data_IF_287430117459
#
_entry.id   IF_287430117459
#
_cell.length_a   1.000
_cell.length_b   1.000
_cell.length_c   1.000
_cell.angle_alpha   90.00
_cell.angle_beta   90.00
_cell.angle_gamma   90.00
#
_symmetry.space_group_name_H-M   'P 1'
#
loop_
_entity.id
_entity.type
_entity.pdbx_description
1 polymer ?
#
# COMPACT_ATOMS: atom_id res chain seq x y z
N UNK A 1 67.56 0.63 21.34
CA UNK A 1 67.54 -0.57 21.45
C UNK A 1 66.04 -1.48 21.72
N UNK A 2 65.67 -2.63 20.93
CA UNK A 2 66.07 -3.49 20.54
C UNK A 2 65.72 -4.75 20.87
N UNK A 3 64.18 -5.48 20.94
CA UNK A 3 63.86 -6.79 20.81
C UNK A 3 62.93 -7.61 20.25
N UNK A 4 63.13 -8.80 19.80
CA UNK A 4 62.10 -9.48 19.29
C UNK A 4 62.57 -11.16 18.90
N UNK A 5 61.74 -11.84 18.54
CA UNK A 5 60.40 -12.66 18.41
C UNK A 5 59.43 -12.61 19.31
N UNK A 6 58.98 -14.13 19.73
CA UNK A 6 58.53 -15.13 19.05
C UNK A 6 57.68 -16.25 18.47
N UNK A 7 57.14 -16.79 17.24
CA UNK A 7 55.87 -16.94 17.32
C UNK A 7 55.35 -18.81 18.23
N UNK A 8 54.34 -19.08 18.11
CA UNK A 8 53.67 -20.09 17.59
C UNK A 8 52.72 -20.06 16.82
N UNK A 9 52.02 -21.26 16.20
CA UNK A 9 51.16 -21.34 15.43
C UNK A 9 50.71 -23.10 16.05
N UNK A 10 49.09 -23.14 15.61
CA UNK A 10 48.98 -24.49 15.87
C UNK A 10 47.66 -25.15 14.44
N UNK A 11 48.14 -26.00 13.57
CA UNK A 11 47.04 -26.48 12.38
C UNK A 11 46.39 -27.74 13.55
N UNK A 12 45.39 -27.74 13.27
CA UNK A 12 44.28 -29.26 13.00
C UNK A 12 43.65 -29.50 11.95
N UNK A 13 43.47 -30.48 11.51
CA UNK A 13 43.11 -30.94 10.19
C UNK A 13 42.02 -32.32 10.16
N UNK A 14 41.01 -31.81 9.10
CA UNK A 14 39.70 -33.02 8.93
C UNK A 14 40.37 -34.36 9.25
N UNK A 15 39.50 -35.41 9.81
CA UNK A 15 39.47 -36.90 9.40
C UNK A 15 37.94 -37.47 9.55
N UNK A 16 37.48 -38.52 9.21
CA UNK A 16 36.16 -39.11 8.73
C UNK A 16 36.33 -40.34 9.68
N UNK A 17 35.40 -41.26 9.84
CA UNK A 17 35.08 -42.68 9.86
C UNK A 17 33.29 -42.69 9.98
N UNK A 18 33.51 -44.30 9.22
CA UNK A 18 31.70 -44.43 9.95
C UNK A 18 31.52 -45.53 10.82
N UNK A 19 30.33 -45.60 11.64
CA UNK A 19 30.00 -47.03 12.29
C UNK A 19 28.09 -47.16 11.83
N UNK A 20 28.23 -48.07 12.21
CA UNK A 20 26.74 -48.55 11.69
C UNK A 20 25.89 -49.51 12.80
N UNK A 21 24.88 -50.28 12.87
CA UNK A 21 24.24 -51.41 13.18
C UNK A 21 23.27 -50.74 14.76
N UNK A 22 21.94 -51.63 15.12
CA UNK A 22 20.80 -52.06 14.30
C UNK A 22 19.71 -51.87 15.26
N UNK A 23 18.92 -51.98 14.70
CA UNK A 23 17.20 -52.55 15.09
C UNK A 23 16.43 -52.95 16.13
N UNK A 24 15.39 -52.69 16.55
CA UNK A 24 14.17 -52.86 15.22
C UNK A 24 12.51 -52.75 15.96
N UNK A 25 11.82 -52.50 15.84
CA UNK A 25 10.06 -52.78 15.98
C UNK A 25 9.64 -50.97 15.74
N UNK A 26 8.66 -51.04 16.13
CA UNK A 26 7.79 -51.53 15.48
C UNK A 26 6.42 -50.88 14.22
N UNK A 27 5.14 -51.35 13.74
CA UNK A 27 4.89 -51.29 12.41
C UNK A 27 3.75 -50.33 13.10
N UNK A 28 3.27 -49.93 11.53
CA UNK A 28 1.53 -48.63 11.32
C UNK A 28 1.66 -48.76 9.83
N UNK A 29 0.86 -48.35 9.40
CA UNK A 29 0.59 -48.30 8.43
C UNK A 29 -0.62 -46.53 8.37
N UNK A 30 0.38 -45.69 7.56
CA UNK A 30 -0.42 -45.20 6.02
C UNK A 30 -0.29 -44.06 5.49
N UNK A 31 0.20 -43.77 4.25
CA UNK A 31 0.42 -42.92 2.93
C UNK A 31 -0.52 -41.84 2.76
N UNK A 32 -0.22 -40.63 2.94
CA UNK A 32 -1.36 -39.52 2.44
C UNK A 32 0.01 -39.13 1.22
N UNK A 33 -1.17 -39.67 -0.41
CA UNK A 33 -0.13 -38.72 -1.46
C UNK A 33 -0.34 -37.17 -1.70
N UNK A 34 0.33 -36.41 -1.93
CA UNK A 34 -0.16 -35.03 -2.58
C UNK A 34 -0.48 -35.30 -3.56
N UNK A 35 -1.80 -34.07 -3.51
CA UNK A 35 -2.42 -34.44 -5.15
C UNK A 35 -2.16 -32.93 -5.38
N UNK A 36 -1.75 -33.13 -7.02
CA UNK A 36 -1.17 -31.58 -7.32
C UNK A 36 -2.91 -31.29 -7.84
N UNK A 37 -2.95 -30.40 -7.87
CA UNK A 37 -4.08 -28.91 -8.71
C UNK A 37 -3.89 -28.50 -9.76
N UNK A 38 -4.54 -29.20 -11.05
CA UNK A 38 -4.14 -29.06 -12.13
C UNK A 38 -5.41 -27.50 -12.96
N UNK A 39 -4.42 -26.71 -13.11
CA UNK A 39 -5.29 -25.42 -13.56
C UNK A 39 -6.26 -25.48 -14.43
N UNK A 40 -7.45 -24.49 -14.80
CA UNK A 40 -8.43 -24.51 -15.35
C UNK A 40 -7.61 -23.49 -16.97
N UNK A 41 -7.89 -24.45 -17.97
CA UNK A 41 -7.60 -24.01 -19.00
C UNK A 41 -8.88 -23.52 -20.01
N UNK A 42 -9.24 -22.50 -20.23
CA UNK A 42 -10.04 -22.10 -21.27
C UNK A 42 -10.54 -22.92 -22.33
N UNK A 43 -11.56 -23.39 -22.41
CA UNK A 43 -12.24 -24.35 -24.25
C UNK A 43 -12.96 -23.46 -24.47
N UNK A 44 -12.76 -22.59 -25.99
CA UNK A 44 -13.86 -22.28 -26.74
C UNK A 44 -14.50 -23.28 -27.55
N UNK A 45 -15.47 -23.76 -27.55
CA UNK A 45 -16.21 -24.84 -28.25
C UNK A 45 -17.40 -24.25 -28.38
N UNK A 46 -18.21 -23.90 -29.92
CA UNK A 46 -19.15 -23.67 -30.41
C UNK A 46 -19.63 -24.85 -30.84
N UNK A 47 -20.89 -25.16 -30.15
CA UNK A 47 -21.96 -26.18 -31.16
C UNK A 47 -22.87 -26.43 -30.43
N UNK A 48 -24.21 -26.10 -31.27
CA UNK A 48 -25.36 -26.18 -30.52
C UNK A 48 -26.16 -27.62 -30.19
N UNK A 49 -26.80 -27.45 -29.24
CA UNK A 49 -28.20 -28.51 -28.86
C UNK A 49 -29.47 -27.54 -28.39
N UNK A 50 -30.43 -28.00 -28.73
CA UNK A 50 -31.97 -27.49 -28.39
C UNK A 50 -32.13 -28.66 -27.19
N UNK A 51 -32.66 -27.38 -26.30
CA UNK A 51 -33.62 -28.21 -24.96
C UNK A 51 -34.27 -26.84 -24.47
N UNK A 52 -35.46 -26.53 -24.73
CA UNK A 52 -36.24 -25.82 -24.65
C UNK A 52 -37.01 -25.76 -22.98
N UNK A 53 -37.68 -26.05 -22.45
CA UNK A 53 -38.40 -25.44 -20.94
C UNK A 53 -37.84 -26.14 -19.64
N UNK A 54 -37.19 -25.06 -19.07
CA UNK A 54 -37.19 -25.07 -17.72
C UNK A 54 -36.90 -23.81 -16.78
N UNK A 55 -36.49 -22.87 -17.44
CA UNK A 55 -36.47 -21.18 -16.90
C UNK A 55 -37.84 -20.61 -16.50
N UNK A 56 -38.92 -21.71 -17.25
CA UNK A 56 -40.71 -20.40 -16.95
C UNK A 56 -41.15 -20.72 -15.63
N UNK A 57 -40.62 -22.04 -14.68
CA UNK A 57 -41.49 -22.08 -13.48
C UNK A 57 -40.87 -21.77 -12.21
N UNK A 58 -39.81 -21.20 -12.06
CA UNK A 58 -39.22 -20.54 -11.29
C UNK A 58 -39.85 -18.41 -10.60
N UNK A 59 -40.79 -18.07 -11.34
CA UNK A 59 -40.91 -16.43 -11.87
C UNK A 59 -42.56 -16.79 -10.82
N UNK A 60 -42.88 -18.12 -10.47
CA UNK A 60 -44.64 -17.83 -9.99
C UNK A 60 -44.90 -17.80 -8.48
N UNK A 61 -43.93 -17.82 -7.83
CA UNK A 61 -43.81 -18.42 -6.06
C UNK A 61 -43.22 -17.17 -5.60
N UNK A 62 -43.26 -15.97 -5.33
CA UNK A 62 -42.69 -14.61 -4.88
C UNK A 62 -43.68 -13.91 -4.15
N UNK A 63 -44.92 -14.10 -4.02
CA UNK A 63 -46.01 -13.79 -3.76
C UNK A 63 -47.08 -14.35 -2.57
N UNK A 64 -46.83 -15.42 -1.69
CA UNK A 64 -47.99 -15.65 -0.74
C UNK A 64 -46.70 -16.02 0.87
N UNK A 65 -46.17 -15.37 1.71
CA UNK A 65 -46.03 -14.89 2.37
C UNK A 65 -46.03 -13.72 3.49
N UNK A 66 -47.21 -13.58 4.44
CA UNK A 66 -47.48 -12.43 5.01
C UNK A 66 -46.59 -12.27 6.65
N UNK A 67 -46.62 -11.42 7.15
CA UNK A 67 -46.12 -10.96 8.79
C UNK A 67 -46.05 -11.89 9.32
N UNK A 68 -44.83 -12.39 9.58
CA UNK A 68 -44.32 -12.37 11.28
C UNK A 68 -42.65 -11.26 11.64
N UNK A 69 -43.39 -10.85 12.85
CA UNK A 69 -42.53 -9.95 13.62
C UNK A 69 -41.14 -10.36 13.91
N UNK A 70 -40.21 -11.76 13.18
CA UNK A 70 -39.19 -11.40 13.68
C UNK A 70 -38.56 -10.29 13.59
N UNK A 71 -37.55 -9.84 14.98
CA UNK A 71 -37.26 -9.33 15.25
C UNK A 71 -35.91 -9.46 14.13
N UNK A 72 -35.20 -9.54 13.01
CA UNK A 72 -34.14 -9.64 12.56
C UNK A 72 -33.24 -8.09 13.40
N UNK A 73 -32.24 -9.21 13.62
CA UNK A 73 -31.47 -8.65 14.75
C UNK A 73 -30.31 -7.38 13.54
N UNK A 74 -30.85 -6.01 13.43
CA UNK A 74 -30.29 -5.25 13.24
C UNK A 74 -28.60 -5.17 13.58
N UNK A 75 -27.96 -5.18 12.91
CA UNK A 75 -26.34 -5.11 13.79
C UNK A 75 -26.26 -3.55 13.90
N UNK A 76 -26.90 -3.32 15.06
CA UNK A 76 -26.61 -1.64 15.68
C UNK A 76 -25.10 -1.81 16.05
N UNK A 77 -24.20 -1.42 15.59
CA UNK A 77 -23.03 -0.47 16.34
C UNK A 77 -23.86 0.59 16.81
N UNK A 78 -24.45 0.62 18.23
CA UNK A 78 -24.26 1.22 19.23
C UNK A 78 -23.20 2.40 18.67
N UNK A 79 -22.79 3.35 18.62
CA UNK A 79 -21.80 3.97 18.70
C UNK A 79 -21.58 4.94 20.02
N UNK A 80 -21.09 4.07 21.36
CA UNK A 80 -20.77 3.88 22.41
C UNK A 80 -19.50 4.37 22.45
N UNK A 81 -18.63 4.19 21.17
CA UNK A 81 -16.83 4.54 21.05
C UNK A 81 -17.29 5.72 20.21
N UNK A 82 -16.02 6.87 20.57
CA UNK A 82 -15.92 7.71 19.74
C UNK A 82 -15.39 7.37 18.00
N UNK A 83 -15.99 7.73 16.86
CA UNK A 83 -14.89 7.52 15.90
C UNK A 83 -13.94 7.36 15.33
N UNK A 84 -13.15 6.46 15.34
CA UNK A 84 -11.61 6.78 14.59
C UNK A 84 -11.06 7.42 13.76
N UNK A 85 -9.64 8.09 13.71
CA UNK A 85 -9.39 8.83 12.42
C UNK A 85 -8.76 8.00 11.18
N UNK A 86 -9.05 8.32 10.73
CA UNK A 86 -8.63 7.40 9.05
C UNK A 86 -7.88 8.26 7.94
N UNK A 87 -6.77 8.32 7.72
CA UNK A 87 -5.96 8.42 6.58
C UNK A 87 -5.64 7.82 5.41
N UNK A 88 -6.63 8.26 4.40
CA UNK A 88 -6.18 7.14 3.23
C UNK A 88 -5.16 8.08 2.18
N UNK A 89 -4.09 7.56 1.93
CA UNK A 89 -3.22 7.75 1.67
C UNK A 89 -3.03 7.25 -0.20
N UNK A 90 -2.97 7.49 -1.12
CA UNK A 90 -2.99 7.21 -2.51
C UNK A 90 -2.81 8.53 -3.43
N UNK A 91 -2.06 7.67 -4.54
CA UNK A 91 -1.87 8.79 -6.28
C UNK A 91 -3.03 8.83 -6.77
N UNK A 92 -4.40 8.00 -6.49
CA UNK A 92 -5.55 8.78 -7.47
C UNK A 92 -6.43 8.50 -6.31
N UNK A 93 -7.30 9.91 -6.29
CA UNK A 93 -8.87 10.12 -5.87
C UNK A 93 -9.37 10.93 -6.90
N UNK A 94 -10.53 10.27 -7.13
CA UNK A 94 -12.15 10.82 -7.98
C UNK A 94 -12.74 11.57 -7.40
N UNK A 95 -13.16 12.71 -7.95
CA UNK A 95 -13.25 13.01 -9.64
C UNK A 95 -11.76 13.80 -9.72
N UNK A 96 -10.34 14.26 -9.13
CA UNK A 96 -9.51 14.98 -9.38
C UNK A 96 -8.53 14.12 -10.07
N UNK A 97 -8.04 12.99 -9.77
CA UNK A 97 -7.00 12.05 -10.33
C UNK A 97 -7.70 10.96 -10.61
N UNK A 98 -7.85 10.21 -11.78
CA UNK A 98 -8.10 8.87 -12.30
C UNK A 98 -7.17 8.34 -12.92
N UNK A 99 -6.79 7.19 -12.98
CA UNK A 99 -6.40 6.44 -14.12
C UNK A 99 -7.25 5.03 -14.12
N UNK A 100 -7.52 4.60 -13.09
CA UNK A 100 -8.78 2.82 -13.01
C UNK A 100 -8.96 3.08 -11.81
N UNK A 101 -9.39 2.02 -11.53
CA UNK A 101 -10.69 1.70 -9.96
C UNK A 101 -9.67 2.35 -8.98
N UNK A 102 -8.29 2.84 -8.55
CA UNK A 102 -7.99 3.13 -7.44
C UNK A 102 -8.61 4.68 -6.96
N UNK A 103 -8.47 5.21 -8.33
CA UNK A 103 -9.60 6.72 -7.99
C UNK A 103 -11.08 6.74 -7.59
N UNK A 104 -12.03 5.77 -8.04
CA UNK A 104 -12.98 5.24 -7.40
C UNK A 104 -13.15 4.51 -6.38
N UNK A 105 -12.55 3.60 -6.02
CA UNK A 105 -12.24 3.41 -4.26
C UNK A 105 -12.08 4.54 -3.34
N UNK A 106 -11.21 5.19 -3.70
CA UNK A 106 -10.86 6.73 -2.98
C UNK A 106 -12.13 7.95 -3.14
N UNK A 107 -12.77 7.77 -4.37
CA UNK A 107 -13.78 8.50 -4.33
C UNK A 107 -15.16 7.92 -3.46
N UNK A 108 -15.00 6.49 -3.44
CA UNK A 108 -16.14 6.11 -2.97
C UNK A 108 -16.27 5.74 -1.40
N UNK A 109 -14.66 4.68 -0.71
CA UNK A 109 -15.24 4.28 0.59
C UNK A 109 -14.89 5.56 1.61
N UNK A 110 -13.95 6.34 1.19
CA UNK A 110 -13.77 7.24 2.17
C UNK A 110 -14.39 8.39 3.19
N UNK A 111 -16.03 8.48 2.16
CA UNK A 111 -17.26 8.86 2.63
C UNK A 111 -18.22 8.18 3.02
N UNK A 112 -18.81 7.29 2.75
CA UNK A 112 -19.32 5.72 3.57
C UNK A 112 -18.39 5.46 5.14
N UNK A 113 -16.90 5.71 5.20
CA UNK A 113 -16.67 5.59 6.54
C UNK A 113 -16.73 6.75 7.47
N UNK A 114 -16.84 8.12 6.43
CA UNK A 114 -17.61 9.38 7.54
C UNK A 114 -19.11 9.16 7.56
N UNK A 115 -19.48 8.76 6.86
CA UNK A 115 -20.92 8.44 7.01
C UNK A 115 -21.11 7.63 8.59
N UNK A 116 -20.12 6.68 9.02
CA UNK A 116 -20.16 6.52 9.92
C UNK A 116 -19.75 6.75 11.52
N UNK A 117 -19.67 8.04 10.98
CA UNK A 117 -18.96 8.52 12.06
C UNK A 117 -17.72 8.83 12.69
N UNK A 118 -17.26 8.37 11.66
CA UNK A 118 -15.46 8.41 11.73
C UNK A 118 -14.65 10.00 11.00
N UNK A 119 -14.02 9.57 11.85
CA UNK A 119 -12.64 11.65 10.80
C UNK A 119 -12.51 10.77 9.98
N UNK A 120 -12.33 11.26 8.67
CA UNK A 120 -11.91 10.44 7.33
C UNK A 120 -11.18 11.62 6.56
N UNK A 121 -9.40 11.50 6.32
CA UNK A 121 -8.86 12.65 5.29
C UNK A 121 -8.53 11.48 4.21
N UNK A 122 -8.33 11.86 3.21
CA UNK A 122 -7.81 11.53 2.18
C UNK A 122 -6.41 12.11 1.62
N UNK A 123 -5.43 11.98 1.41
CA UNK A 123 -4.27 12.47 0.77
C UNK A 123 -3.74 12.19 -0.20
N UNK A 124 -3.68 12.98 -1.50
CA UNK A 124 -3.47 12.19 -2.62
C UNK A 124 -2.15 13.69 -3.28
N UNK A 125 -1.43 13.84 -4.26
CA UNK A 125 -0.82 14.52 -5.12
C UNK A 125 -1.44 15.21 -5.94
N UNK A 126 -1.34 17.14 -5.72
CA UNK A 126 -1.95 17.77 -7.00
C UNK A 126 -1.08 17.98 -8.06
N UNK A 127 -1.71 16.88 -9.39
CA UNK A 127 -1.39 17.06 -10.33
C UNK A 127 -2.01 18.30 -11.42
N UNK A 128 -2.97 18.87 -11.02
CA UNK A 128 -3.89 19.97 -11.68
C UNK A 128 -3.61 20.76 -10.85
N UNK A 129 -4.89 22.59 -11.09
CA UNK A 129 -5.29 23.62 -10.72
C UNK A 129 -6.44 22.98 -10.53
N UNK A 130 -7.04 22.38 -9.29
CA UNK A 130 -8.46 21.87 -8.85
C UNK A 130 -9.67 22.93 -8.26
N UNK A 131 -10.13 23.17 -9.20
CA UNK A 131 -10.98 24.58 -9.05
C UNK A 131 -11.74 24.77 -7.38
N UNK A 132 -12.25 23.56 -6.77
CA UNK A 132 -12.60 22.93 -5.71
C UNK A 132 -12.05 23.13 -4.34
N UNK A 133 -10.18 22.99 -4.80
CA UNK A 133 -9.58 22.99 -3.33
C UNK A 133 -8.45 24.80 -3.30
N UNK A 134 -8.73 24.95 -1.99
CA UNK A 134 -7.81 25.89 -1.50
C UNK A 134 -6.35 25.95 -1.04
N UNK A 135 -5.64 26.68 -0.57
CA UNK A 135 -4.51 26.57 -0.39
C UNK A 135 -4.79 26.66 1.09
N UNK A 136 -3.73 25.88 1.77
CA UNK A 136 -4.02 26.37 3.28
C UNK A 136 -2.96 26.87 3.92
N UNK A 137 -1.83 27.64 3.57
CA UNK A 137 -0.93 28.33 4.05
C UNK A 137 0.10 27.66 4.64
N UNK A 138 -0.19 26.13 4.43
CA UNK A 138 0.95 25.28 5.04
C UNK A 138 1.67 24.81 4.28
N UNK A 139 2.66 25.53 4.40
CA UNK A 139 4.36 25.25 3.91
C UNK A 139 4.80 23.82 4.98
N UNK A 140 5.61 22.73 4.33
CA UNK A 140 6.03 22.24 5.10
C UNK A 140 8.06 21.91 4.31
N UNK A 141 8.86 21.54 5.14
CA UNK A 141 10.09 21.25 4.48
C UNK A 141 10.47 19.68 4.61
N UNK A 142 10.49 18.82 3.11
CA UNK A 142 11.02 17.61 3.08
C UNK A 142 12.07 17.16 2.27
N UNK A 143 12.71 16.23 3.07
CA UNK A 143 14.18 15.98 2.54
C UNK A 143 13.92 14.62 1.23
N UNK A 144 14.52 14.56 0.28
CA UNK A 144 14.05 13.49 -0.87
C UNK A 144 15.45 14.16 -1.83
N UNK A 145 16.34 12.57 -1.63
CA UNK A 145 17.55 13.14 -2.03
C UNK A 145 18.42 13.57 -1.54
N UNK A 146 19.09 14.80 -2.32
CA UNK A 146 20.13 15.01 -1.60
C UNK A 146 19.62 16.92 -1.55
N UNK A 147 18.32 16.71 -1.60
CA UNK A 147 17.30 18.39 -1.48
C UNK A 147 16.32 18.29 -0.37
N UNK A 148 16.27 19.26 0.11
CA UNK A 148 15.20 20.21 1.13
C UNK A 148 14.03 20.84 -0.06
N UNK A 149 12.90 20.19 -0.37
CA UNK A 149 11.96 20.32 -1.11
C UNK A 149 10.48 21.43 -0.21
N UNK A 150 10.29 22.32 -0.60
CA UNK A 150 9.53 22.94 -0.25
C UNK A 150 8.13 22.41 -0.52
N UNK A 151 6.90 22.14 0.02
CA UNK A 151 5.84 21.16 -0.06
C UNK A 151 4.86 21.75 0.46
N UNK A 152 3.27 22.20 -0.34
CA UNK A 152 2.54 22.93 0.12
C UNK A 152 0.80 21.88 -0.07
N UNK A 153 0.12 22.23 1.20
CA UNK A 153 -1.23 21.65 1.06
C UNK A 153 -2.46 22.66 0.46
N UNK A 154 -2.81 21.57 -0.30
CA UNK A 154 -4.44 22.26 -0.84
C UNK A 154 -5.76 21.35 -0.10
N UNK A 155 -6.83 22.12 0.37
CA UNK A 155 -7.49 21.49 0.84
C UNK A 155 -9.32 21.72 0.62
N UNK A 156 -10.05 20.37 0.38
CA UNK A 156 -11.27 20.69 -0.03
C UNK A 156 -12.20 19.96 1.31
N UNK A 157 -13.13 19.99 1.47
CA UNK A 157 -14.14 19.17 2.01
C UNK A 157 -15.60 18.93 1.55
N UNK A 158 -15.39 17.42 1.56
CA UNK A 158 -16.57 17.23 0.40
C UNK A 158 -17.19 16.01 1.30
N UNK A 159 -18.58 15.55 0.95
CA UNK A 159 -19.19 14.41 1.27
C UNK A 159 -19.00 13.58 2.68
N UNK A 160 -18.24 14.83 3.83
CA UNK A 160 -17.70 14.35 4.90
C UNK A 160 -16.23 14.02 5.67
N UNK A 161 -15.80 14.46 3.82
CA UNK A 161 -14.17 13.86 3.96
C UNK A 161 -13.43 15.08 3.57
N UNK A 162 -12.54 15.38 4.74
CA UNK A 162 -11.01 16.29 4.04
C UNK A 162 -10.18 16.01 3.51
N UNK A 163 -10.06 16.21 2.02
CA UNK A 163 -9.26 16.18 0.74
C UNK A 163 -8.52 17.03 0.84
N UNK A 164 -7.27 16.64 0.91
CA UNK A 164 -5.97 17.17 0.62
C UNK A 164 -4.79 16.55 -0.62
N UNK A 165 -4.90 17.49 -0.82
CA UNK A 165 -3.72 17.41 -2.46
C UNK A 165 -2.18 18.07 -1.66
N UNK A 166 -1.34 17.27 -2.06
CA UNK A 166 0.10 17.79 -1.77
C UNK A 166 0.92 18.47 -3.26
N UNK A 167 1.02 19.56 -3.23
CA UNK A 167 1.32 20.50 -3.78
C UNK A 167 2.64 20.70 -4.08
N UNK A 168 3.17 20.04 -5.29
CA UNK A 168 4.80 20.54 -5.61
C UNK A 168 5.12 19.91 -7.04
N UNK A 169 5.79 20.99 -7.40
CA UNK A 169 6.42 21.21 -8.97
C UNK A 169 6.57 19.95 -9.48
N UNK A 170 6.71 18.84 -8.91
CA UNK A 170 6.92 17.27 -9.96
C UNK A 170 5.74 16.73 -9.41
N UNK A 171 4.66 17.01 -9.39
CA UNK A 171 3.39 16.46 -9.58
C UNK A 171 2.75 17.72 -11.04
N UNK A 172 2.45 19.09 -10.60
CA UNK A 172 1.64 19.90 -10.87
C UNK A 172 2.45 20.44 -12.39
N UNK A 173 4.00 20.42 -13.00
CA UNK A 173 4.05 20.71 -14.17
C UNK A 173 4.41 20.08 -14.79
N UNK A 174 4.53 18.51 -14.10
CA UNK A 174 4.19 17.00 -15.24
C UNK A 174 2.81 16.70 -16.31
N UNK A 175 1.87 17.40 -15.23
CA UNK A 175 0.48 16.64 -15.89
C UNK A 175 -0.59 17.88 -16.18
N UNK A 176 -0.32 19.45 -15.65
CA UNK A 176 -1.14 20.42 -16.19
C UNK A 176 -1.84 19.99 -17.20
N UNK A 177 -3.19 20.36 -17.45
CA UNK A 177 -3.98 20.03 -18.47
C UNK A 177 -4.47 18.91 -18.81
N UNK A 178 -3.33 17.77 -18.59
CA UNK A 178 -3.58 16.37 -18.63
C UNK A 178 -3.80 15.29 -18.00
N UNK A 179 -4.56 15.49 -16.89
CA UNK A 179 -4.29 14.76 -15.36
C UNK A 179 -5.34 13.51 -15.83
N UNK A 180 -5.07 12.34 -15.40
CA UNK A 180 -6.03 11.42 -16.03
C UNK A 180 -5.03 10.41 -16.89
N UNK A 181 -4.37 10.73 -17.58
CA UNK A 181 -3.45 9.56 -18.53
C UNK A 181 -2.02 9.60 -18.29
N UNK A 182 -1.29 10.48 -17.58
CA UNK A 182 0.30 11.03 -17.65
C UNK A 182 0.45 11.19 -16.18
N UNK A 183 -0.23 10.61 -15.20
CA UNK A 183 -0.33 10.69 -13.39
C UNK A 183 1.40 9.64 -13.28
N UNK A 184 1.69 9.00 -14.03
CA UNK A 184 3.02 7.48 -13.37
C UNK A 184 4.11 8.08 -14.42
N UNK A 185 3.67 8.17 -15.95
CA UNK A 185 4.61 8.28 -16.58
C UNK A 185 4.06 8.86 -17.87
N UNK A 186 5.00 9.72 -19.25
CA UNK A 186 4.66 9.81 -20.24
C UNK A 186 3.90 9.27 -21.29
N UNK A 187 3.79 8.14 -21.73
CA UNK A 187 3.35 7.10 -21.90
C UNK A 187 2.93 5.68 -21.17
N UNK A 188 1.70 5.44 -21.44
CA UNK A 188 1.04 3.73 -20.88
C UNK A 188 2.65 2.61 -21.00
N UNK A 189 3.02 2.28 -19.82
CA UNK A 189 3.72 1.55 -19.99
C UNK A 189 5.28 1.88 -19.75
N UNK A 190 5.30 3.39 -19.96
CA UNK A 190 7.17 4.20 -19.67
C UNK A 190 6.52 4.95 -18.50
N UNK A 191 6.84 4.48 -17.53
CA UNK A 191 6.99 5.62 -15.81
C UNK A 191 7.85 7.05 -16.48
N UNK A 192 8.00 7.91 -15.40
CA UNK A 192 9.60 8.83 -15.02
C UNK A 192 10.28 8.39 -14.40
N UNK A 193 11.09 8.82 -14.69
CA UNK A 193 12.96 8.33 -13.71
C UNK A 193 13.05 8.57 -12.22
N UNK A 194 11.71 9.77 -11.61
CA UNK A 194 12.18 10.54 -10.66
C UNK A 194 10.84 9.99 -9.73
N UNK A 195 9.93 8.84 -10.68
CA UNK A 195 8.92 8.31 -9.73
C UNK A 195 9.28 8.11 -8.01
N UNK A 196 10.38 7.36 -7.86
CA UNK A 196 10.55 7.36 -6.76
C UNK A 196 11.13 8.70 -6.10
N UNK A 197 11.41 9.54 -5.75
CA UNK A 197 11.61 11.25 -5.94
C UNK A 197 10.16 11.38 -5.27
N UNK A 198 9.19 11.44 -6.29
CA UNK A 198 8.38 12.04 -6.43
C UNK A 198 6.82 11.13 -5.25
N UNK A 199 7.22 9.56 -5.17
CA UNK A 199 6.36 9.10 -4.23
C UNK A 199 7.01 8.89 -2.52
N UNK A 200 8.23 9.18 -2.74
CA UNK A 200 9.22 9.70 -1.64
C UNK A 200 8.64 10.81 -0.74
N UNK A 201 8.94 12.21 -1.70
CA UNK A 201 7.89 13.28 -1.13
C UNK A 201 6.55 12.98 -0.39
N UNK A 202 6.17 12.05 -1.35
CA UNK A 202 4.60 12.12 -1.26
C UNK A 202 3.75 11.85 0.16
N UNK A 203 4.69 10.70 0.33
CA UNK A 203 4.66 9.64 1.35
C UNK A 203 5.01 10.45 3.09
N UNK A 204 6.30 11.11 2.83
CA UNK A 204 6.67 12.26 3.62
C UNK A 204 5.66 13.63 4.27
N UNK A 205 5.09 13.82 3.11
CA UNK A 205 4.20 15.13 3.40
C UNK A 205 2.45 14.79 3.94
N UNK A 206 2.41 13.38 3.15
CA UNK A 206 0.99 12.73 3.84
C UNK A 206 1.40 12.46 5.50
N UNK A 207 2.76 11.92 5.63
CA UNK A 207 2.71 11.43 6.98
C UNK A 207 2.35 12.80 8.02
N UNK A 208 2.64 14.24 7.69
CA UNK A 208 2.84 15.47 8.08
C UNK A 208 1.68 16.03 8.45
N UNK A 209 0.96 15.68 7.31
CA UNK A 209 -0.55 16.30 7.11
C UNK A 209 -1.52 16.42 8.34
N UNK A 210 -1.94 15.29 8.85
CA UNK A 210 -2.40 14.92 10.15
C UNK A 210 -1.82 15.82 11.41
N UNK A 211 -0.45 16.02 11.33
CA UNK A 211 -0.16 16.84 12.41
C UNK A 211 -0.28 18.45 12.23
N UNK A 212 0.08 18.79 10.48
CA UNK A 212 0.69 20.89 10.75
C UNK A 212 -0.98 21.00 9.96
N UNK A 213 -2.01 20.04 9.71
CA UNK A 213 -3.11 20.49 8.79
C UNK A 213 -4.23 20.90 9.99
N UNK A 214 -4.51 22.12 10.25
CA UNK A 214 -5.87 22.31 11.78
C UNK A 214 -7.17 22.52 10.77
N UNK A 215 -8.14 21.45 10.57
CA UNK A 215 -8.72 21.24 9.83
C UNK A 215 -10.58 21.31 10.64
N UNK A 216 -11.08 22.26 10.21
CA UNK A 216 -12.44 23.05 11.40
C UNK A 216 -13.61 22.78 10.44
N UNK A 217 -13.86 22.36 9.30
CA UNK A 217 -14.56 21.77 8.29
C UNK A 217 -16.11 20.83 8.87
N UNK A 218 -15.35 20.47 9.67
CA UNK A 218 -16.19 18.91 10.55
C UNK A 218 -17.11 19.30 11.99
N UNK A 219 -18.77 19.10 11.55
CA UNK A 219 -19.00 19.72 13.15
C UNK A 219 -19.17 19.02 13.93
N UNK A 220 -18.32 17.28 14.43
CA UNK A 220 -17.78 16.90 14.85
C UNK A 220 -16.50 16.57 15.10
N UNK A 221 -15.52 17.13 14.82
CA UNK A 221 -14.42 16.95 15.03
C UNK A 221 -13.51 18.41 14.15
N UNK A 222 -12.91 19.27 15.33
CA UNK A 222 -11.95 20.58 14.77
C UNK A 222 -10.48 20.31 15.15
N UNK A 223 -9.72 21.28 14.93
CA UNK A 223 -8.27 21.44 15.17
C UNK A 223 -7.44 19.73 14.55
N UNK A 224 -6.58 19.79 14.54
CA UNK A 224 -5.67 18.63 13.64
C UNK A 224 -6.18 17.58 14.30
N UNK A 225 -5.67 15.85 13.04
CA UNK A 225 -6.08 15.23 13.33
C UNK A 225 -4.87 14.50 14.73
N UNK A 226 -3.72 15.14 14.41
CA UNK A 226 -2.98 14.47 15.26
C UNK A 226 -2.45 13.41 15.51
N UNK A 227 -1.60 12.32 16.28
CA UNK A 227 -0.65 11.46 16.19
C UNK A 227 -1.64 9.79 16.52
N UNK A 228 -2.60 9.82 17.01
CA UNK A 228 -3.32 8.80 16.88
C UNK A 228 -4.34 8.63 15.82
N UNK A 229 -4.06 7.62 14.75
CA UNK A 229 -4.36 7.32 13.69
C UNK A 229 -4.42 6.49 12.74
N UNK A 230 -5.55 5.84 12.02
CA UNK A 230 -4.93 4.72 11.48
C UNK A 230 -4.93 5.08 9.78
N UNK A 231 -3.83 4.88 9.00
CA UNK A 231 -3.50 5.18 7.51
C UNK A 231 -3.71 4.33 6.74
N UNK A 232 -4.40 4.38 5.79
CA UNK A 232 -4.71 3.42 4.84
C UNK A 232 -3.91 3.72 3.64
N UNK A 233 -2.87 2.49 3.54
CA UNK A 233 -1.54 2.73 2.18
C UNK A 233 -2.54 2.66 1.24
N UNK A 234 -2.43 3.09 -0.04
CA UNK A 234 -3.14 2.25 -1.33
C UNK A 234 -2.13 1.89 -2.26
N UNK A 235 -2.06 0.72 -2.72
CA UNK A 235 -0.52 0.50 -3.88
C UNK A 235 0.68 0.82 -3.71
N UNK A 236 2.01 0.09 -4.42
CA UNK A 236 3.31 0.53 -4.15
C UNK A 236 3.59 1.99 -4.24
N UNK A 237 2.84 2.77 -4.58
CA UNK A 237 2.61 4.29 -4.67
C UNK A 237 3.13 4.91 -3.09
N UNK A 238 2.63 3.75 -2.05
CA UNK A 238 2.68 4.09 -1.08
C UNK A 238 3.12 2.83 0.07
N UNK A 239 3.97 2.42 -0.71
CA UNK A 239 4.10 1.48 0.11
C UNK A 239 5.80 1.45 0.59
N UNK A 240 6.05 2.63 0.75
CA UNK A 240 7.02 3.31 1.44
C UNK A 240 6.30 3.92 2.65
N UNK A 241 5.19 4.54 2.95
CA UNK A 241 4.60 4.78 4.27
C UNK A 241 5.00 4.52 5.33
N UNK A 242 4.82 2.79 5.56
CA UNK A 242 5.03 2.43 7.01
C UNK A 242 6.72 2.68 7.46
N UNK A 243 7.62 2.48 6.94
CA UNK A 243 9.12 2.45 6.77
C UNK A 243 9.12 4.09 7.43
N UNK A 244 8.47 4.77 6.64
CA UNK A 244 8.42 6.11 7.07
C UNK A 244 8.19 6.73 8.64
N UNK A 245 6.71 5.79 8.80
CA UNK A 245 6.17 6.03 9.97
C UNK A 245 7.03 5.28 10.83
N UNK A 246 7.40 4.10 10.85
CA UNK A 246 8.20 3.35 11.93
C UNK A 246 9.74 4.45 12.17
N UNK A 247 10.10 5.08 11.14
CA UNK A 247 11.24 5.77 11.91
C UNK A 247 10.39 6.80 12.66
N UNK A 248 9.43 7.69 12.00
CA UNK A 248 8.92 9.02 13.09
C UNK A 248 8.44 8.07 14.03
N UNK A 249 7.81 6.86 14.72
CA UNK A 249 7.85 6.17 15.57
C UNK A 249 9.10 5.92 16.50
N UNK A 250 10.58 5.39 15.80
CA UNK A 250 11.33 5.84 16.45
C UNK A 250 11.95 6.96 17.14
N UNK A 251 11.59 7.87 16.77
CA UNK A 251 12.43 9.24 16.81
C UNK A 251 10.90 9.92 17.76
N UNK A 252 9.61 8.76 18.38
CA UNK A 252 8.82 9.46 19.25
C UNK A 252 7.71 9.68 19.28
N UNK A 253 7.56 9.89 17.47
CA UNK A 253 5.88 10.65 17.11
C UNK A 253 5.23 9.21 16.74
N UNK A 254 4.03 9.68 16.51
CA UNK A 254 3.32 8.87 15.92
C UNK A 254 2.56 6.98 16.51
N UNK A 255 3.29 6.97 17.81
CA UNK A 255 3.45 5.94 18.68
C UNK A 255 2.22 4.81 18.66
N UNK A 256 1.29 5.72 18.66
CA UNK A 256 0.05 4.80 18.50
C UNK A 256 -0.61 4.21 17.22
N UNK A 257 -0.35 4.94 16.01
CA UNK A 257 -1.04 5.08 14.64
C UNK A 257 -0.29 3.63 14.36
N UNK A 258 -1.23 2.97 13.21
CA UNK A 258 -1.31 1.94 12.27
C UNK A 258 -1.59 1.96 10.87
N UNK A 259 -0.75 1.32 10.14
CA UNK A 259 -1.10 1.59 8.42
C UNK A 259 -1.79 -0.13 8.39
N UNK A 260 -2.71 0.15 7.52
CA UNK A 260 -3.35 -1.04 6.86
C UNK A 260 -2.83 -0.30 5.49
N UNK A 261 -2.13 -1.91 4.79
CA UNK A 261 -2.13 -2.07 3.01
C UNK A 261 -3.10 -2.02 2.49
N UNK A 262 -3.31 -1.81 1.25
CA UNK A 262 -4.23 -2.50 0.23
C UNK A 262 -3.51 -2.07 -0.90
N UNK A 263 -3.41 -3.37 -1.32
CA UNK A 263 -3.29 -3.91 -2.56
C UNK A 263 -4.53 -3.60 -3.82
N UNK A 264 -4.51 -3.26 -4.73
CA UNK A 264 -4.85 -2.72 -5.55
C UNK A 264 -5.00 -3.67 -6.83
N UNK A 265 -3.77 -3.74 -7.48
CA UNK A 265 -3.10 -4.43 -8.78
C UNK A 265 -1.88 -4.70 -8.32
N UNK A 266 -1.46 -6.10 -7.71
CA UNK A 266 -0.43 -6.89 -7.65
C UNK A 266 0.58 -6.86 -8.65
N UNK A 267 0.22 -6.49 -10.01
CA UNK A 267 0.98 -6.44 -11.20
C UNK A 267 2.09 -5.32 -11.10
N UNK A 268 1.44 -4.24 -10.41
CA UNK A 268 2.52 -2.81 -10.11
C UNK A 268 2.86 -2.99 -8.09
N UNK A 269 4.13 -2.99 -8.26
CA UNK A 269 5.00 -3.31 -7.03
C UNK A 269 5.81 -2.13 -6.98
N UNK A 270 6.23 -1.18 -7.38
CA UNK A 270 7.26 -0.18 -7.40
C UNK A 270 8.86 -0.53 -7.77
N UNK A 271 9.12 -1.35 -8.27
CA UNK A 271 10.12 -2.01 -8.32
C UNK A 271 11.21 -0.90 -9.36
N UNK A 272 12.33 -0.91 -8.63
CA UNK A 272 13.67 0.23 -8.76
C UNK A 272 15.11 -0.91 -8.57
N UNK A 273 16.00 0.51 -8.69
CA UNK A 273 17.16 0.00 -8.76
C UNK A 273 17.72 -0.58 -7.38
N UNK A 274 18.41 -1.19 -6.62
CA UNK A 274 19.26 -1.21 -5.27
C UNK A 274 19.55 -0.01 -4.76
N UNK A 275 20.18 1.21 -5.76
CA UNK A 275 21.05 2.62 -5.75
C UNK A 275 19.79 3.15 -5.50
N UNK A 276 18.64 3.31 -6.21
CA UNK A 276 17.31 4.13 -5.84
C UNK A 276 17.28 4.01 -4.30
N UNK A 277 17.63 3.05 -3.15
CA UNK A 277 16.92 3.25 -1.94
C UNK A 277 17.77 4.95 -1.26
N UNK A 278 18.71 5.12 -1.86
CA UNK A 278 19.48 6.36 -1.05
C UNK A 278 19.10 7.55 -1.45
N UNK A 279 18.04 7.57 -2.31
CA UNK A 279 16.96 8.76 -2.75
C UNK A 279 15.54 8.64 -1.89
N UNK A 280 15.71 7.64 -1.21
CA UNK A 280 14.64 7.58 0.06
C UNK A 280 15.11 8.09 1.62
N UNK A 281 16.27 8.79 1.79
CA UNK A 281 16.69 8.87 2.76
C UNK A 281 16.07 8.17 3.97
N UNK A 282 15.86 6.60 4.02
CA UNK A 282 15.96 6.35 5.07
C UNK A 282 17.34 5.90 5.74
N UNK A 283 17.09 5.05 6.94
CA UNK A 283 18.49 4.59 7.54
C UNK A 283 18.99 3.02 6.52
N UNK A 284 19.88 3.01 6.42
CA UNK A 284 20.01 0.95 6.16
C UNK A 284 20.00 0.09 6.55
N UNK A 285 19.20 0.28 7.81
CA UNK A 285 18.61 -0.70 8.67
C UNK A 285 17.31 -0.99 7.84
N UNK A 286 16.59 -0.28 7.09
CA UNK A 286 14.80 -0.56 6.26
C UNK A 286 15.54 -1.13 4.90
N UNK A 287 17.09 -0.69 4.86
CA UNK A 287 17.13 -1.72 3.25
C UNK A 287 16.71 -2.93 3.22
N UNK A 288 17.04 -4.00 4.09
CA UNK A 288 16.50 -5.38 3.53
C UNK A 288 15.17 -5.17 3.47
N UNK A 289 13.92 -5.11 4.23
CA UNK A 289 12.97 -4.92 3.97
C UNK A 289 12.31 -4.25 2.65
N UNK A 290 13.23 -3.53 1.57
CA UNK A 290 12.39 -3.47 0.59
C UNK A 290 13.77 -4.33 -0.37
N UNK A 291 14.63 -5.11 -0.06
CA UNK A 291 15.12 -6.15 -0.72
C UNK A 291 14.30 -7.47 -1.25
N UNK A 292 14.10 -7.57 -2.81
CA UNK A 292 13.31 -8.53 -3.48
C UNK A 292 14.21 -9.20 -4.61
N UNK A 293 13.87 -10.02 -4.79
CA UNK A 293 14.40 -11.18 -5.25
C UNK A 293 13.18 -12.11 -6.56
N UNK A 294 13.05 -11.36 -7.45
CA UNK A 294 12.22 -12.37 -8.13
C UNK A 294 12.94 -13.46 -8.88
N UNK A 295 12.09 -14.94 -8.19
CA UNK A 295 12.43 -16.10 -8.61
C UNK A 295 12.55 -16.44 -10.29
N UNK A 296 12.47 -15.30 -11.46
CA UNK A 296 11.93 -15.45 -12.49
C UNK A 296 13.61 -15.16 -13.11
N UNK A 297 14.49 -16.37 -13.03
CA UNK A 297 15.75 -16.26 -13.72
C UNK A 297 15.31 -15.76 -15.62
N UNK A 298 15.28 -15.03 -15.77
CA UNK A 298 15.41 -14.86 -17.04
C UNK A 298 16.61 -14.70 -18.19
N UNK A 299 16.36 -15.69 -19.19
CA UNK A 299 17.21 -16.62 -19.76
C UNK A 299 18.47 -15.70 -20.49
N UNK A 300 19.07 -14.95 -20.06
CA UNK A 300 20.17 -13.86 -20.14
C UNK A 300 21.20 -13.63 -19.11
N UNK A 301 22.26 -13.76 -19.66
CA UNK A 301 23.47 -13.36 -18.82
C UNK A 301 23.72 -12.46 -17.89
N UNK A 302 23.18 -12.15 -16.81
CA UNK A 302 22.70 -11.60 -15.50
C UNK A 302 22.26 -12.04 -14.46
N UNK A 303 23.16 -12.50 -13.36
CA UNK A 303 22.03 -13.17 -11.97
C UNK A 303 21.13 -12.90 -11.58
N UNK A 304 20.66 -13.26 -10.55
CA UNK A 304 19.45 -12.76 -9.80
C UNK A 304 19.27 -11.39 -10.07
N UNK A 305 18.45 -10.58 -10.44
CA UNK A 305 18.09 -9.40 -10.33
C UNK A 305 17.74 -9.03 -8.76
N UNK A 306 18.70 -8.66 -8.14
CA UNK A 306 18.02 -7.98 -6.25
C UNK A 306 17.47 -6.43 -7.48
N UNK A 307 15.84 -6.31 -7.09
CA UNK A 307 15.76 -5.24 -7.16
C UNK A 307 14.90 -4.60 -5.86
N UNK A 308 14.56 -3.07 -5.73
CA UNK A 308 14.43 -3.10 -5.14
C UNK A 308 12.62 -2.09 -5.16
N UNK A 309 11.66 -3.63 -4.23
CA UNK A 309 10.48 -3.43 -4.44
C UNK A 309 9.71 -2.54 -3.26
N UNK A 310 9.31 -1.40 -3.31
CA UNK A 310 8.65 -0.65 -2.31
C UNK A 310 7.17 -1.09 -2.41
N UNK A 311 6.40 -2.23 -2.52
CA UNK A 311 5.52 -2.75 -2.45
C UNK A 311 5.45 -3.97 -1.31
N UNK A 312 7.04 -4.33 -0.79
CA UNK A 312 7.33 -5.54 0.14
C UNK A 312 7.47 -4.87 1.27
N UNK A 313 8.17 -3.67 1.26
CA UNK A 313 8.14 -2.39 2.58
C UNK A 313 6.73 -2.29 3.32
N UNK A 314 5.74 -2.60 2.77
CA UNK A 314 4.45 -2.77 3.43
C UNK A 314 4.14 -3.66 4.76
N UNK A 315 5.49 -4.79 4.40
CA UNK A 315 5.37 -5.75 5.72
C UNK A 315 6.12 -5.20 7.21
N UNK A 316 6.41 -4.15 7.69
CA UNK A 316 7.06 -3.19 8.60
C UNK A 316 6.32 -2.59 9.71
#
# INVERSE_FOLDING_TARGET
>A
MAAAPVSSAMKASLSTSKASLASPLVSGLATASIARFDGLKSASAFAGSKTTSQAAQLRANSSAVQSGEGKVGAVRCEQTEPGMKLVFVSAEVAPWSKTGGLGDVLGGLPPALAARGHRVMTVSPRYDQYKDAWDTDVIIDVKVGDAVEKVRFFHCYKRGVDRVFVDHPLFLAKVYGKTGSKVYGPKTGVDYDDNVLRFSLFNQAALMAPKVLRLDNNPYYSGAYGEDVVFVANDWHTGVLPAYLKQLQQEGQFRQAKVAFCTHNIAYQGRFAPSDFDRLNLPDSFRPSFAFTDGYVAGSASGPSDEMCCGVAAEL
#
